data_IF_089342940921
#
_entry.id   IF_089342940921
#
_cell.length_a   1.000
_cell.length_b   1.000
_cell.length_c   1.000
_cell.angle_alpha   90.00
_cell.angle_beta   90.00
_cell.angle_gamma   90.00
#
_symmetry.space_group_name_H-M   'P 1'
#
loop_
_entity.id
_entity.type
_entity.pdbx_description
1 polymer ?
#
# COMPACT_ATOMS: atom_id res chain seq x y z
N UNK A 1 3.76 -22.24 2.88
CA UNK A 1 3.37 -21.32 2.06
C UNK A 1 4.72 -21.21 1.28
N UNK A 2 4.22 -20.33 -0.45
CA UNK A 2 5.68 -20.35 -0.82
C UNK A 2 6.26 -18.70 -0.30
N UNK A 3 7.30 -18.50 -0.54
CA UNK A 3 7.76 -17.06 0.01
C UNK A 3 7.30 -16.26 -1.09
N UNK A 4 7.08 -14.87 -1.25
CA UNK A 4 7.31 -13.78 -1.38
C UNK A 4 8.81 -13.58 -2.30
N UNK A 5 8.61 -13.31 -3.94
CA UNK A 5 9.61 -13.08 -4.40
C UNK A 5 10.42 -11.90 -3.73
N UNK A 6 11.79 -11.97 -3.47
CA UNK A 6 12.89 -11.57 -2.46
C UNK A 6 12.86 -9.91 -3.26
N UNK A 7 12.23 -9.56 -4.61
CA UNK A 7 12.34 -8.07 -5.08
C UNK A 7 11.10 -7.53 -4.35
N UNK A 8 9.68 -7.87 -4.22
CA UNK A 8 9.02 -7.44 -3.21
C UNK A 8 9.14 -7.26 -1.86
N UNK A 9 10.24 -8.16 -1.26
CA UNK A 9 10.53 -8.34 0.19
C UNK A 9 11.40 -6.89 0.35
N UNK A 10 12.42 -6.85 -0.32
CA UNK A 10 13.32 -5.53 -0.73
C UNK A 10 12.13 -4.29 -0.68
N UNK A 11 11.10 -4.61 -1.56
CA UNK A 11 10.49 -3.11 -1.62
C UNK A 11 9.84 -2.84 -0.80
N UNK A 12 8.94 -3.65 -0.21
CA UNK A 12 8.14 -3.20 1.15
C UNK A 12 9.22 -3.24 2.40
N UNK A 13 10.41 -3.05 2.44
CA UNK A 13 11.47 -3.24 3.85
C UNK A 13 11.82 -1.65 3.34
N UNK A 14 12.26 -1.63 2.19
CA UNK A 14 12.98 -0.73 1.52
C UNK A 14 12.58 0.79 2.57
N UNK A 15 13.69 1.95 2.68
CA UNK A 15 13.40 3.41 3.28
C UNK A 15 13.33 4.30 2.21
N UNK A 16 12.50 4.48 1.31
CA UNK A 16 12.40 5.53 0.22
C UNK A 16 11.13 5.74 0.61
N UNK A 17 10.76 7.07 -0.16
CA UNK A 17 9.52 7.89 -0.03
C UNK A 17 8.67 6.86 -1.17
N UNK A 18 7.15 6.50 -0.51
CA UNK A 18 6.33 5.74 -1.16
C UNK A 18 4.89 6.53 -1.98
N UNK A 19 4.48 5.98 -3.10
CA UNK A 19 3.28 6.78 -3.59
C UNK A 19 2.76 5.71 -3.73
N UNK A 20 1.81 5.64 -2.66
CA UNK A 20 0.76 4.73 -2.19
C UNK A 20 -0.53 5.13 -2.62
N UNK A 21 -1.37 4.36 -3.85
CA UNK A 21 -3.15 4.61 -4.39
C UNK A 21 -3.37 2.97 -3.44
N UNK A 22 -4.57 3.28 -3.08
CA UNK A 22 -5.43 1.65 -1.94
C UNK A 22 -6.76 2.05 -2.61
N UNK A 23 -7.08 0.90 -3.89
CA UNK A 23 -8.43 0.65 -4.49
C UNK A 23 -9.18 -0.08 -3.93
N UNK A 24 -10.50 0.11 -4.05
CA UNK A 24 -11.32 -0.42 -3.37
C UNK A 24 -13.12 -0.53 -4.52
N UNK A 25 -13.52 -1.75 -4.93
CA UNK A 25 -14.23 -1.83 -6.24
C UNK A 25 -15.56 -2.53 -5.57
N UNK A 26 -16.81 -2.10 -5.45
CA UNK A 26 -17.98 -2.77 -5.18
C UNK A 26 -18.29 -3.05 -6.51
N UNK A 27 -19.23 -4.33 -6.69
CA UNK A 27 -19.31 -5.28 -7.92
C UNK A 27 -20.35 -4.49 -8.62
N UNK A 28 -19.85 -4.64 -9.66
CA UNK A 28 -20.44 -2.88 -10.97
C UNK A 28 -20.33 -1.87 -10.98
N UNK A 29 -19.41 -1.42 -9.75
CA UNK A 29 -19.09 0.33 -9.66
C UNK A 29 -17.76 0.24 -10.16
N UNK A 30 -17.67 1.80 -10.18
CA UNK A 30 -16.52 2.69 -10.56
C UNK A 30 -15.52 1.85 -9.44
N UNK A 31 -14.15 2.00 -9.69
CA UNK A 31 -13.36 1.91 -8.23
C UNK A 31 -13.66 3.02 -7.23
N UNK A 32 -13.31 3.00 -6.19
CA UNK A 32 -13.00 3.89 -5.55
C UNK A 32 -11.44 4.26 -5.36
N UNK A 33 -10.69 5.37 -5.01
CA UNK A 33 -9.19 5.22 -5.20
C UNK A 33 -8.95 6.29 -3.92
N UNK A 34 -7.63 5.76 -2.80
CA UNK A 34 -7.59 6.77 -1.99
C UNK A 34 -5.67 6.53 -1.97
N UNK A 35 -5.35 7.82 -1.50
CA UNK A 35 -3.94 7.83 -1.31
C UNK A 35 -3.65 7.07 0.06
N UNK A 36 -2.68 6.58 0.33
CA UNK A 36 -1.93 5.85 1.10
C UNK A 36 -0.84 7.06 1.48
N UNK A 37 -0.33 6.79 3.01
CA UNK A 37 0.79 7.92 3.29
C UNK A 37 2.05 6.70 4.15
N UNK A 38 1.70 5.76 4.00
CA UNK A 38 2.47 4.78 4.22
C UNK A 38 1.84 3.22 4.27
N UNK A 39 3.23 2.25 3.90
CA UNK A 39 2.99 0.66 3.85
C UNK A 39 3.35 0.13 5.08
N UNK A 40 2.85 -1.22 5.76
CA UNK A 40 3.82 -1.63 6.52
C UNK A 40 3.39 -3.16 6.11
N UNK A 41 4.35 -4.09 6.75
CA UNK A 41 4.14 -5.83 5.46
C UNK A 41 4.38 -6.48 6.82
N UNK A 42 3.80 -7.47 6.42
CA UNK A 42 3.87 -9.05 7.46
C UNK A 42 3.84 -10.38 6.48
N UNK A 43 5.01 -10.42 5.65
CA UNK A 43 4.89 -10.75 4.11
C UNK A 43 5.47 -12.28 4.88
N UNK A 44 5.84 -12.53 5.98
CA UNK A 44 6.58 -13.40 6.15
C UNK A 44 5.69 -14.32 7.11
N UNK A 45 4.83 -13.88 7.62
CA UNK A 45 3.95 -14.92 8.40
C UNK A 45 2.63 -14.29 8.13
N UNK A 46 2.24 -13.75 7.32
CA UNK A 46 0.29 -13.94 7.72
C UNK A 46 0.00 -13.28 6.03
N UNK A 47 1.05 -13.12 5.04
CA UNK A 47 0.82 -12.52 4.05
C UNK A 47 0.23 -10.92 3.26
N UNK A 48 -0.06 -10.16 4.62
CA UNK A 48 -0.91 -9.37 5.17
C UNK A 48 0.09 -8.08 5.01
N UNK A 49 -0.67 -7.04 3.90
CA UNK A 49 0.12 -5.69 4.07
C UNK A 49 -1.13 -4.80 4.96
N UNK A 50 -0.29 -3.20 5.61
CA UNK A 50 -1.50 -2.42 5.84
C UNK A 50 -0.88 -1.33 5.59
N UNK A 51 -1.93 -0.58 4.32
CA UNK A 51 -1.90 0.67 4.04
C UNK A 51 -2.33 1.84 5.03
N UNK A 52 -1.55 2.65 5.46
CA UNK A 52 -2.45 3.88 5.79
C UNK A 52 -3.14 5.05 5.17
N UNK A 53 -4.10 5.42 5.55
CA UNK A 53 -4.79 6.17 4.51
C UNK A 53 -5.52 7.06 5.88
N UNK A 54 -5.78 8.27 4.80
CA UNK A 54 -6.66 9.50 5.67
C UNK A 54 -8.09 8.79 5.99
N UNK A 55 -8.70 8.92 7.43
CA UNK A 55 -10.13 8.53 7.68
C UNK A 55 -11.20 9.06 6.50
N UNK A 56 -10.64 10.32 6.22
CA UNK A 56 -11.87 11.08 5.63
C UNK A 56 -11.78 10.78 4.30
N UNK A 57 -10.93 10.10 3.69
CA UNK A 57 -10.66 9.43 2.29
C UNK A 57 -11.74 8.07 2.77
N UNK A 58 -10.99 7.67 3.36
CA UNK A 58 -11.93 6.21 3.83
C UNK A 58 -13.09 6.00 3.66
N UNK A 59 -13.75 6.90 4.90
CA UNK A 59 -15.02 6.91 5.06
C UNK A 59 -16.15 6.48 4.03
N UNK A 60 -15.21 7.12 2.56
CA UNK A 60 -16.46 7.30 1.58
C UNK A 60 -16.75 5.29 0.96
N UNK A 61 -15.46 4.86 1.08
CA UNK A 61 -15.68 3.29 1.55
C UNK A 61 -15.88 2.69 2.68
N UNK A 62 -15.59 3.08 3.89
CA UNK A 62 -15.48 2.20 5.01
C UNK A 62 -17.43 1.28 4.83
N UNK A 63 -18.29 2.24 4.76
CA UNK A 63 -19.53 1.49 5.07
C UNK A 63 -19.91 0.67 3.97
N UNK A 64 -19.46 0.29 3.27
CA UNK A 64 -19.61 -0.33 2.21
C UNK A 64 -18.77 -1.98 2.08
N UNK A 65 -17.79 -1.59 2.38
CA UNK A 65 -16.76 -3.11 2.87
C UNK A 65 -17.46 -3.91 3.41
N UNK A 66 -17.22 -5.30 2.78
CA UNK A 66 -17.61 -6.54 3.60
C UNK A 66 -15.97 -7.12 3.76
N UNK A 67 -15.61 -8.06 4.86
CA UNK A 67 -15.17 -9.02 4.63
C UNK A 67 -14.83 -9.67 3.73
N UNK A 68 -13.80 -9.76 2.91
CA UNK A 68 -13.30 -10.67 1.73
C UNK A 68 -13.66 -9.91 0.35
N UNK A 69 -13.84 -8.45 0.58
CA UNK A 69 -13.97 -7.49 -0.34
C UNK A 69 -12.54 -7.10 -1.14
N UNK A 70 -12.77 -7.58 -2.90
CA UNK A 70 -11.68 -7.51 -3.09
C UNK A 70 -11.22 -5.81 -2.90
N UNK A 71 -9.45 -5.66 -2.91
CA UNK A 71 -8.97 -4.71 -2.69
C UNK A 71 -7.55 -4.19 -3.76
N UNK A 72 -6.80 -3.50 -4.15
CA UNK A 72 -5.55 -3.25 -4.65
C UNK A 72 -4.69 -2.63 -4.26
N UNK A 73 -3.71 -2.35 -4.34
CA UNK A 73 -2.73 -1.29 -4.40
C UNK A 73 -1.70 -1.41 -5.11
N UNK A 74 -1.25 -0.03 -5.35
CA UNK A 74 -0.82 0.66 -6.33
C UNK A 74 0.86 1.24 -5.30
N UNK A 75 1.71 1.04 -4.95
CA UNK A 75 2.70 1.36 -4.78
C UNK A 75 4.03 1.91 -5.46
N UNK A 76 4.76 2.72 -5.35
CA UNK A 76 5.58 3.46 -6.18
C UNK A 76 6.67 3.76 -5.19
N UNK A 77 8.38 3.52 -5.35
CA UNK A 77 9.24 4.17 -5.07
C UNK A 77 9.54 5.45 -5.52
N UNK A 78 9.58 6.75 -5.02
CA UNK A 78 9.59 7.23 -5.27
C UNK A 78 11.21 8.21 -5.92
N UNK A 79 11.92 7.46 -5.76
CA UNK A 79 13.50 7.62 -6.11
C UNK A 79 13.80 7.32 -7.06
N UNK A 80 13.18 5.56 -7.61
CA UNK A 80 13.88 4.90 -9.19
C UNK A 80 12.29 4.50 -10.13
N UNK A 81 11.10 4.79 -9.50
CA UNK A 81 10.21 4.92 -10.08
C UNK A 81 9.68 2.69 -10.13
N UNK A 82 10.39 1.88 -9.33
CA UNK A 82 10.59 0.54 -8.73
C UNK A 82 9.09 0.55 -8.39
N UNK A 83 7.41 -0.21 -9.05
CA UNK A 83 6.45 0.05 -8.59
C UNK A 83 5.99 -1.92 -8.82
N UNK A 84 4.52 -2.14 -7.49
CA UNK A 84 4.32 -3.15 -7.28
C UNK A 84 2.88 -3.14 -7.53
N UNK A 85 1.79 -3.65 -8.20
CA UNK A 85 0.17 -3.79 -8.25
C UNK A 85 0.30 -5.60 -7.24
N UNK A 86 -0.34 -4.76 -5.56
CA UNK A 86 -0.52 -5.54 -4.93
C UNK A 86 -2.54 -6.37 -4.84
N UNK A 87 -2.88 -7.38 -4.77
CA UNK A 87 -4.62 -7.42 -5.22
C UNK A 87 -4.70 -8.26 -4.32
N UNK A 88 -5.88 -8.54 -3.49
CA UNK A 88 -5.64 -9.16 -2.29
C UNK A 88 -7.57 -8.81 -1.51
N UNK A 89 -7.98 -9.08 -0.37
CA UNK A 89 -8.61 -8.99 0.22
C UNK A 89 -8.36 -8.38 1.24
N UNK A 90 -10.03 -7.72 1.90
CA UNK A 90 -10.01 -6.65 2.55
C UNK A 90 -9.83 -7.31 4.23
N UNK A 91 -8.81 -7.45 5.00
CA UNK A 91 -8.39 -7.79 5.81
C UNK A 91 -8.84 -6.95 7.41
N UNK A 92 -9.69 -5.90 7.52
CA UNK A 92 -10.23 -5.07 8.55
C UNK A 92 -9.35 -3.71 8.25
N UNK A 93 -9.61 -2.79 9.35
CA UNK A 93 -8.90 -1.61 9.77
C UNK A 93 -8.59 -1.38 11.44
N UNK A 94 -7.46 -0.43 11.47
CA UNK A 94 -7.08 -0.48 13.03
C UNK A 94 -6.67 1.14 13.21
N UNK A 95 -6.35 2.13 14.00
CA UNK A 95 -5.99 2.94 14.12
C UNK A 95 -4.53 2.96 13.88
N UNK A 96 -4.12 4.02 13.34
CA UNK A 96 -2.33 4.12 12.52
C UNK A 96 -1.39 4.77 13.70
N UNK A 97 -1.86 5.11 14.65
CA UNK A 97 -1.29 6.18 15.76
C UNK A 97 0.26 5.99 15.88
N UNK A 98 0.65 4.70 16.20
CA UNK A 98 1.76 4.57 16.79
C UNK A 98 3.07 4.32 15.39
N UNK A 99 2.20 3.14 14.43
CA UNK A 99 3.34 2.51 13.40
C UNK A 99 3.39 4.04 12.47
N UNK A 100 2.81 5.14 12.09
CA UNK A 100 2.53 5.94 10.76
C UNK A 100 3.94 7.26 11.27
N UNK A 101 3.77 7.50 12.67
CA UNK A 101 4.78 8.41 13.17
C UNK A 101 6.20 8.51 12.67
N UNK A 102 7.20 7.05 12.87
CA UNK A 102 8.20 7.22 12.17
C UNK A 102 8.12 7.30 10.51
N UNK A 103 7.08 6.56 10.26
CA UNK A 103 7.12 6.37 9.08
C UNK A 103 7.04 7.96 8.27
N UNK A 104 6.18 8.73 8.51
CA UNK A 104 6.10 9.61 7.74
C UNK A 104 7.16 10.79 8.01
N UNK A 105 7.94 11.04 9.34
CA UNK A 105 8.88 11.41 9.37
C UNK A 105 10.65 10.99 8.50
N UNK A 106 10.64 9.79 8.37
CA UNK A 106 11.16 8.77 7.64
C UNK A 106 11.50 9.02 6.23
N UNK A 107 10.03 9.45 5.50
CA UNK A 107 9.60 9.47 4.30
C UNK A 107 9.78 11.27 3.93
N UNK A 108 10.08 11.87 5.27
CA UNK A 108 9.71 13.25 4.98
C UNK A 108 11.23 13.56 5.18
N UNK A 109 12.64 13.34 5.63
CA UNK A 109 13.62 13.34 5.55
C UNK A 109 14.36 12.69 4.21
N UNK A 110 13.71 11.52 4.09
CA UNK A 110 14.73 11.74 2.62
C UNK A 110 14.59 12.13 1.22
N UNK A 111 12.85 12.44 1.34
CA UNK A 111 12.06 13.52 0.39
C UNK A 111 13.23 15.19 0.34
N UNK A 112 13.61 15.34 1.86
CA UNK A 112 14.21 16.50 1.87
C UNK A 112 15.67 16.50 1.12
N UNK A 113 16.10 15.45 1.17
CA UNK A 113 17.64 14.74 0.86
C UNK A 113 17.52 14.78 -0.76
N UNK A 114 16.74 13.88 -1.46
CA UNK A 114 16.75 13.71 -2.69
C UNK A 114 15.51 15.19 -3.88
N UNK A 115 15.42 15.24 -3.21
CA UNK A 115 14.25 16.84 -3.70
C UNK A 115 13.72 17.91 -2.65
N UNK A 116 15.07 18.72 -2.84
CA UNK A 116 15.31 19.67 -1.74
C UNK A 116 14.14 20.95 -2.33
N UNK A 117 14.28 21.12 -3.16
CA UNK A 117 13.07 21.94 -3.93
C UNK A 117 11.76 21.52 -4.35
N UNK A 118 11.07 20.96 -4.01
CA UNK A 118 9.58 19.81 -3.81
C UNK A 118 9.05 20.17 -2.16
N UNK A 119 8.22 21.41 -2.72
CA UNK A 119 6.96 21.85 -1.72
C UNK A 119 6.78 20.67 -0.77
N UNK A 120 6.89 20.24 0.75
CA UNK A 120 6.61 19.21 1.10
C UNK A 120 4.70 19.71 1.35
N UNK A 121 3.92 19.34 0.61
CA UNK A 121 2.38 19.10 0.68
C UNK A 121 1.84 18.26 1.77
N UNK A 122 2.76 17.57 2.24
CA UNK A 122 2.28 16.61 3.14
C UNK A 122 1.71 17.00 4.04
N UNK A 123 0.98 17.59 4.76
CA UNK A 123 0.99 17.76 6.84
C UNK A 123 0.11 16.74 7.35
N UNK A 124 0.19 15.54 6.51
CA UNK A 124 -0.83 14.58 7.80
C UNK A 124 -0.35 14.21 9.03
N UNK A 125 -1.70 14.32 9.74
CA UNK A 125 -1.15 14.17 11.49
C UNK A 125 -1.34 12.38 11.50
N UNK A 126 -0.90 11.76 12.21
CA UNK A 126 -0.93 10.04 12.47
C UNK A 126 -2.46 9.87 12.71
N UNK A 127 -2.94 10.85 13.72
CA UNK A 127 -4.01 10.36 14.23
C UNK A 127 -5.32 10.55 13.41
N UNK A 128 -5.27 10.89 12.23
CA UNK A 128 -5.97 11.66 10.97
C UNK A 128 -5.87 9.97 10.05
N UNK A 129 -5.25 9.21 10.22
CA UNK A 129 -5.22 7.86 9.40
C UNK A 129 -5.68 7.17 9.99
N UNK A 130 -5.65 5.38 8.94
CA UNK A 130 -6.37 4.29 9.62
C UNK A 130 -5.34 3.24 8.59
N UNK A 131 -4.78 2.62 9.48
CA UNK A 131 -4.38 1.34 8.68
C UNK A 131 -5.05 0.18 8.08
N UNK A 132 -5.21 0.00 7.27
CA UNK A 132 -6.46 -1.08 6.20
C UNK A 132 -5.19 -2.20 5.87
N UNK A 133 -5.93 -3.41 6.14
CA UNK A 133 -5.54 -4.55 6.45
C UNK A 133 -5.81 -5.16 4.74
N UNK A 134 -4.61 -5.66 4.21
CA UNK A 134 -5.42 -6.74 3.11
C UNK A 134 -4.41 -7.71 2.79
N UNK A 135 -5.12 -9.02 3.07
CA UNK A 135 -4.33 -10.07 2.47
C UNK A 135 -3.90 -10.05 0.94
N UNK A 136 -2.91 -10.30 1.04
CA UNK A 136 -2.23 -10.32 -0.30
C UNK A 136 -2.47 -11.66 -1.14
N UNK A 137 -3.14 -11.92 -2.36
CA UNK A 137 -2.90 -12.93 -2.99
C UNK A 137 -2.52 -12.74 -4.37
N UNK A 138 -2.11 -11.60 -4.77
CA UNK A 138 -1.43 -11.49 -6.39
C UNK A 138 -0.81 -10.44 -5.70
N UNK A 139 0.52 -10.63 -6.41
CA UNK A 139 1.41 -9.23 -7.29
C UNK A 139 2.10 -9.43 -8.71
N UNK A 140 1.79 -8.22 -9.03
CA UNK A 140 2.43 -7.60 -10.56
C UNK A 140 3.28 -6.74 -10.34
N UNK A 141 4.45 -6.80 -11.28
CA UNK A 141 5.57 -5.61 -11.54
C UNK A 141 4.76 -4.39 -12.24
N UNK A 142 5.25 -3.16 -12.09
CA UNK A 142 4.40 -2.17 -12.91
C UNK A 142 5.20 -1.22 -13.06
N UNK A 143 6.66 -1.45 -12.34
CA UNK A 143 7.93 -0.67 -13.02
C UNK A 143 7.98 -0.46 -14.59
N UNK A 144 7.75 0.92 -15.18
CA UNK A 144 7.66 1.42 -16.06
C UNK A 144 8.40 0.70 -16.82
N UNK A 145 8.44 -0.15 -18.18
CA UNK A 145 9.32 -0.84 -19.07
C UNK A 145 8.30 -1.86 -19.83
N UNK A 146 9.23 -2.65 -20.28
CA UNK A 146 8.92 -3.71 -21.65
C UNK A 146 7.90 -4.94 -20.21
N UNK A 147 8.31 -5.15 -19.21
CA UNK A 147 7.94 -6.27 -18.36
C UNK A 147 6.91 -5.67 -17.46
N UNK A 148 6.03 -4.54 -17.53
CA UNK A 148 5.21 -4.02 -16.73
C UNK A 148 3.98 -4.76 -16.91
N UNK A 149 3.35 -4.92 -15.82
CA UNK A 149 1.88 -5.84 -15.76
C UNK A 149 2.83 -7.33 -15.25
N UNK A 150 4.15 -7.84 -15.64
CA UNK A 150 3.84 -8.99 -15.57
C UNK A 150 3.17 -9.83 -13.93
N UNK A 151 3.20 -11.22 -14.11
CA UNK A 151 2.96 -11.89 -13.06
C UNK A 151 4.30 -11.64 -12.09
N UNK A 152 4.10 -11.66 -10.78
CA UNK A 152 5.34 -11.90 -9.95
C UNK A 152 5.09 -13.22 -9.13
N UNK A 153 4.21 -13.26 -8.62
CA UNK A 153 3.47 -14.51 -7.75
C UNK A 153 1.69 -14.43 -7.40
N UNK A 154 1.25 -15.64 -7.30
CA UNK A 154 0.24 -15.55 -6.85
C UNK A 154 -0.16 -16.78 -6.04
N UNK A 155 -0.93 -16.68 -4.78
CA UNK A 155 -1.66 -17.21 -4.20
C UNK A 155 -3.21 -17.84 -3.94
N UNK A 156 -2.93 -19.26 -4.34
CA UNK A 156 -4.29 -19.97 -4.11
C UNK A 156 -4.63 -20.11 -2.91
N UNK A 157 -6.08 -19.45 -2.51
CA UNK A 157 -6.54 -19.44 -1.06
C UNK A 157 -6.49 -20.71 -1.19
N UNK A 158 -6.14 -21.74 0.75
CA UNK A 158 -6.74 -22.93 0.94
C UNK A 158 -7.97 -23.02 1.03
N UNK A 159 -8.34 -24.03 -0.47
CA UNK A 159 -9.90 -24.78 -0.37
C UNK A 159 -9.86 -25.29 1.19
#
# INVERSE_FOLDING_TARGET
MQRWPDELMRFVEQQAPLYIHLAAALPGAAPFVCRGYGLSAELRESDRIRVHVLKSQWARVAGLLREDQPLAVLATSGLDNESYQLKGKYAGCRASSEELAPMLDRQRRIASLHFPHLVSLTNVKPSDCLAVGIDIAVAYEQTPGPGAGSLLAERREPS
#
